data_IF_548084199307
#
_entry.id   IF_548084199307
#
_cell.length_a   1.000
_cell.length_b   1.000
_cell.length_c   1.000
_cell.angle_alpha   90.00
_cell.angle_beta   90.00
_cell.angle_gamma   90.00
#
_symmetry.space_group_name_H-M   'P 1'
#
loop_
_entity.id
_entity.type
_entity.pdbx_description
1 polymer ?
#
# COMPACT_ATOMS: atom_id res chain seq x y z
N UNK A 1 -26.94 16.25 -50.92
CA UNK A 1 -28.60 17.00 -51.25
C UNK A 1 -28.79 18.44 -50.87
N UNK A 2 -28.97 17.96 -48.97
CA UNK A 2 -29.17 19.44 -48.04
C UNK A 2 -27.85 20.26 -47.99
N UNK A 3 -26.86 19.94 -47.99
CA UNK A 3 -25.20 20.91 -47.91
C UNK A 3 -25.42 21.69 -49.14
N UNK A 4 -26.03 21.20 -50.51
CA UNK A 4 -25.77 21.72 -51.43
C UNK A 4 -27.25 22.75 -51.42
N UNK A 5 -27.89 22.43 -51.38
CA UNK A 5 -28.72 23.74 -50.84
C UNK A 5 -28.65 24.94 -49.86
N UNK A 6 -27.42 24.57 -49.33
CA UNK A 6 -27.15 25.78 -48.26
C UNK A 6 -27.91 26.08 -46.99
N UNK A 7 -28.07 24.39 -46.80
CA UNK A 7 -28.93 24.11 -45.00
C UNK A 7 -27.84 23.94 -44.32
N UNK A 8 -27.71 24.01 -43.14
CA UNK A 8 -26.58 24.28 -42.26
C UNK A 8 -26.90 22.76 -41.86
N UNK A 9 -26.08 21.34 -42.15
CA UNK A 9 -25.67 20.27 -41.53
C UNK A 9 -24.99 19.79 -40.53
N UNK A 10 -24.84 18.65 -39.29
CA UNK A 10 -24.11 18.47 -38.60
C UNK A 10 -23.15 17.54 -39.07
N UNK A 11 -22.10 17.87 -38.54
CA UNK A 11 -20.22 17.38 -39.00
C UNK A 11 -20.75 15.15 -39.22
N UNK A 12 -21.53 14.85 -38.75
CA UNK A 12 -21.49 13.43 -39.30
C UNK A 12 -22.01 13.47 -40.74
N UNK A 13 -21.15 12.31 -41.16
CA UNK A 13 -21.33 12.04 -42.86
C UNK A 13 -22.04 10.58 -42.85
N UNK A 14 -22.65 9.87 -42.17
CA UNK A 14 -23.43 8.92 -42.21
C UNK A 14 -22.31 7.39 -42.59
N UNK A 15 -21.01 7.38 -42.48
CA UNK A 15 -19.78 6.14 -43.02
C UNK A 15 -20.29 5.53 -42.53
N UNK A 16 -20.88 4.62 -41.09
CA UNK A 16 -21.18 4.20 -40.16
C UNK A 16 -19.57 3.70 -39.87
N UNK A 17 -18.84 4.17 -39.75
CA UNK A 17 -17.72 3.39 -39.37
C UNK A 17 -17.37 3.24 -37.82
N UNK A 18 -18.09 4.28 -37.30
CA UNK A 18 -18.33 3.88 -35.61
C UNK A 18 -18.99 2.67 -35.21
N UNK A 19 -20.03 1.78 -36.21
CA UNK A 19 -20.89 0.51 -36.03
C UNK A 19 -20.48 -0.22 -36.36
N UNK A 20 -19.21 -0.72 -37.84
CA UNK A 20 -18.49 -1.43 -38.18
C UNK A 20 -17.17 -1.80 -37.14
N UNK A 21 -16.59 -1.03 -36.50
CA UNK A 21 -15.77 -0.78 -35.52
C UNK A 21 -16.33 -1.60 -34.04
N UNK A 22 -17.29 -1.45 -33.75
CA UNK A 22 -18.33 -1.71 -32.42
C UNK A 22 -18.24 -3.34 -31.94
N UNK A 23 -17.34 -3.73 -31.17
CA UNK A 23 -17.61 -4.68 -30.82
C UNK A 23 -18.84 -5.46 -30.05
N UNK A 24 -19.86 -4.16 -29.75
CA UNK A 24 -21.00 -4.21 -29.13
C UNK A 24 -22.01 -4.37 -30.46
N UNK A 25 -22.17 -4.00 -31.50
CA UNK A 25 -22.80 -3.81 -32.26
C UNK A 25 -23.80 -2.09 -32.06
N UNK A 26 -22.99 -1.80 -31.55
CA UNK A 26 -23.73 -0.15 -31.01
C UNK A 26 -23.68 0.96 -32.19
N UNK A 27 -25.00 1.38 -32.51
CA UNK A 27 -24.83 2.83 -33.03
C UNK A 27 -24.66 4.17 -32.51
N UNK A 28 -23.67 4.66 -32.30
CA UNK A 28 -23.33 5.78 -31.31
C UNK A 28 -24.54 7.20 -31.55
N UNK A 29 -25.32 7.04 -32.57
CA UNK A 29 -26.16 8.14 -33.45
C UNK A 29 -27.16 8.36 -32.66
N UNK A 30 -27.71 6.85 -32.17
CA UNK A 30 -28.61 6.60 -31.41
C UNK A 30 -28.68 7.20 -30.01
N UNK A 31 -27.67 7.93 -29.54
CA UNK A 31 -27.40 8.36 -28.18
C UNK A 31 -26.49 7.48 -27.62
N UNK A 32 -26.56 7.55 -25.94
CA UNK A 32 -26.17 6.69 -24.65
C UNK A 32 -27.12 5.04 -24.77
N UNK A 33 -26.02 3.95 -25.05
CA UNK A 33 -26.45 3.19 -25.13
C UNK A 33 -25.95 2.03 -24.11
N UNK A 34 -26.47 1.17 -23.20
CA UNK A 34 -26.27 0.63 -21.56
C UNK A 34 -24.99 -0.34 -22.00
N UNK A 35 -25.00 -0.95 -23.69
CA UNK A 35 -24.27 -2.01 -23.98
C UNK A 35 -22.90 -1.09 -24.02
N UNK A 36 -22.73 -0.46 -24.41
CA UNK A 36 -21.26 0.58 -24.08
C UNK A 36 -20.06 0.11 -23.43
N UNK A 37 -19.35 0.03 -23.69
CA UNK A 37 -17.95 -0.74 -22.60
C UNK A 37 -17.13 0.12 -22.87
N UNK A 38 -16.84 1.13 -23.47
CA UNK A 38 -15.63 2.32 -23.45
C UNK A 38 -14.30 2.27 -23.82
N UNK A 39 -14.65 1.53 -24.92
CA UNK A 39 -13.31 1.09 -25.33
C UNK A 39 -12.69 2.04 -26.96
N UNK A 40 -13.51 3.02 -27.11
CA UNK A 40 -13.00 4.39 -27.67
C UNK A 40 -12.59 3.81 -28.98
N UNK A 41 -13.01 2.36 -29.66
CA UNK A 41 -12.73 1.89 -31.08
C UNK A 41 -13.46 2.89 -31.93
N UNK A 42 -14.78 3.61 -31.49
CA UNK A 42 -15.80 4.24 -32.72
C UNK A 42 -14.95 5.27 -32.77
N UNK A 43 -14.62 6.16 -31.94
CA UNK A 43 -14.11 7.50 -31.94
C UNK A 43 -12.46 7.31 -32.75
N UNK A 44 -11.46 6.65 -32.39
CA UNK A 44 -10.43 6.45 -33.80
C UNK A 44 -10.95 6.60 -34.67
N UNK A 45 -11.97 5.30 -35.08
CA UNK A 45 -12.56 5.60 -36.49
C UNK A 45 -13.15 6.18 -37.06
N UNK A 46 -13.71 7.38 -36.34
CA UNK A 46 -14.39 8.61 -36.54
C UNK A 46 -13.24 9.78 -36.74
N UNK A 47 -12.29 9.79 -35.94
CA UNK A 47 -11.33 10.16 -35.94
C UNK A 47 -10.73 10.61 -37.35
N UNK A 48 -10.30 9.42 -37.76
CA UNK A 48 -9.89 8.65 -38.89
C UNK A 48 -10.54 9.08 -40.55
N UNK A 49 -11.80 8.87 -40.56
CA UNK A 49 -13.16 9.77 -41.21
C UNK A 49 -12.84 11.66 -41.33
N UNK A 50 -12.98 12.35 -40.52
CA UNK A 50 -12.40 13.26 -40.07
C UNK A 50 -11.25 13.81 -40.74
N UNK A 51 -10.45 13.44 -40.43
CA UNK A 51 -8.58 13.52 -41.17
C UNK A 51 -9.12 13.57 -42.63
N UNK A 52 -9.71 12.01 -43.26
CA UNK A 52 -9.78 11.93 -44.51
C UNK A 52 -10.63 13.49 -45.47
N UNK A 53 -11.78 14.21 -44.82
CA UNK A 53 -12.74 15.11 -45.28
C UNK A 53 -12.12 16.41 -44.84
N UNK A 54 -10.60 16.61 -44.21
CA UNK A 54 -10.05 17.47 -43.77
C UNK A 54 -10.95 18.04 -42.69
N UNK A 55 -11.69 17.89 -41.69
CA UNK A 55 -12.10 18.41 -40.39
C UNK A 55 -10.99 18.39 -39.07
N UNK A 56 -11.57 19.01 -37.89
CA UNK A 56 -11.20 18.66 -37.01
C UNK A 56 -11.31 17.39 -36.37
N UNK A 57 -10.61 16.78 -35.97
CA UNK A 57 -10.96 15.29 -34.49
C UNK A 57 -11.46 15.60 -33.68
N UNK A 58 -12.11 14.64 -32.87
CA UNK A 58 -12.98 14.82 -31.63
C UNK A 58 -14.25 15.45 -31.92
N UNK A 59 -15.16 14.89 -33.01
CA UNK A 59 -16.60 15.08 -33.32
C UNK A 59 -17.38 13.90 -32.10
N UNK A 60 -17.32 13.31 -31.78
CA UNK A 60 -16.76 12.07 -30.70
C UNK A 60 -15.65 12.21 -29.80
N UNK A 61 -16.28 11.95 -28.62
CA UNK A 61 -15.20 11.78 -27.78
C UNK A 61 -15.64 11.62 -26.06
N UNK A 62 -14.90 10.84 -25.59
CA UNK A 62 -14.98 10.66 -23.89
C UNK A 62 -15.47 12.12 -23.31
N UNK A 63 -16.33 12.48 -22.95
CA UNK A 63 -17.66 13.67 -22.16
C UNK A 63 -17.95 13.31 -21.04
N UNK A 64 -17.85 13.96 -20.06
CA UNK A 64 -18.65 14.08 -18.30
C UNK A 64 -19.91 14.23 -19.20
N UNK A 65 -20.84 13.89 -18.40
CA UNK A 65 -22.29 14.98 -18.08
C UNK A 65 -22.52 15.81 -18.67
N UNK A 66 -22.02 16.21 -17.57
CA UNK A 66 -21.37 18.37 -17.33
C UNK A 66 -21.47 19.22 -19.04
N UNK A 67 -19.92 18.07 -19.24
CA UNK A 67 -19.72 18.50 -20.53
C UNK A 67 -20.42 18.57 -22.13
N UNK A 68 -21.23 17.17 -22.24
CA UNK A 68 -22.59 17.10 -22.96
C UNK A 68 -23.56 17.92 -22.38
N UNK A 69 -23.95 18.73 -21.54
CA UNK A 69 -25.05 19.32 -21.14
C UNK A 69 -24.68 21.01 -21.82
N UNK A 70 -23.43 21.08 -21.55
CA UNK A 70 -22.57 22.37 -21.61
C UNK A 70 -22.52 22.73 -22.88
N UNK A 71 -22.03 21.70 -23.81
CA UNK A 71 -22.38 21.67 -25.22
C UNK A 71 -23.53 21.56 -26.14
N UNK A 72 -24.84 20.70 -25.43
CA UNK A 72 -25.95 20.50 -25.93
C UNK A 72 -26.81 22.07 -25.67
N UNK A 73 -26.61 22.97 -24.22
CA UNK A 73 -26.82 24.56 -24.32
C UNK A 73 -26.49 25.33 -24.83
N UNK A 74 -24.84 25.47 -25.42
CA UNK A 74 -24.40 26.11 -27.32
C UNK A 74 -25.05 25.55 -27.87
N UNK A 75 -24.87 24.77 -28.41
CA UNK A 75 -25.70 24.19 -29.81
C UNK A 75 -26.85 24.43 -30.13
N UNK A 76 -28.23 24.90 -28.38
CA UNK A 76 -29.56 24.61 -28.94
C UNK A 76 -29.61 26.35 -28.75
N UNK A 77 -28.91 27.42 -28.79
CA UNK A 77 -28.92 28.65 -27.95
C UNK A 77 -29.73 28.54 -26.85
N UNK A 78 -29.32 27.88 -25.54
CA UNK A 78 -29.79 27.70 -24.46
C UNK A 78 -31.23 26.67 -24.16
N UNK A 79 -31.60 26.01 -25.22
CA UNK A 79 -32.90 25.40 -25.49
C UNK A 79 -33.37 25.87 -26.28
N UNK A 80 -33.10 27.39 -26.44
CA UNK A 80 -34.00 27.76 -27.60
C UNK A 80 -34.84 27.50 -29.01
N UNK A 81 -33.39 26.63 -29.66
CA UNK A 81 -33.70 25.96 -30.91
C UNK A 81 -33.27 24.49 -30.96
N UNK A 82 -33.58 23.88 -32.23
CA UNK A 82 -32.83 22.53 -32.28
C UNK A 82 -31.59 23.11 -33.04
N UNK A 83 -31.03 21.78 -32.61
CA UNK A 83 -29.24 21.83 -32.61
C UNK A 83 -28.91 22.39 -34.00
N UNK A 84 -28.16 23.10 -33.56
CA UNK A 84 -27.78 24.40 -34.71
C UNK A 84 -26.40 24.59 -34.99
N UNK A 85 -25.89 23.72 -36.21
CA UNK A 85 -23.80 23.32 -36.31
C UNK A 85 -23.36 24.98 -36.17
N UNK A 86 -23.81 25.82 -36.93
CA UNK A 86 -22.92 27.37 -36.91
C UNK A 86 -22.48 27.63 -35.28
N UNK A 87 -23.27 27.51 -34.23
CA UNK A 87 -23.57 27.95 -32.75
C UNK A 87 -22.08 27.29 -32.59
N UNK A 88 -21.48 25.61 -33.18
CA UNK A 88 -20.29 25.52 -32.40
C UNK A 88 -19.47 24.98 -33.09
N UNK A 89 -19.19 26.15 -34.60
CA UNK A 89 -17.99 26.07 -35.00
C UNK A 89 -17.52 27.49 -35.69
N UNK A 90 -16.56 28.04 -36.04
CA UNK A 90 -16.07 29.33 -36.45
C UNK A 90 -16.20 29.04 -37.84
N UNK A 91 -16.41 30.55 -38.38
CA UNK A 91 -16.01 30.71 -39.48
C UNK A 91 -15.54 29.91 -40.89
N UNK A 92 -14.09 29.90 -40.40
CA UNK A 92 -12.92 28.93 -40.76
C UNK A 92 -13.43 27.32 -40.11
N UNK A 93 -14.63 26.77 -39.92
CA UNK A 93 -14.82 25.34 -39.83
C UNK A 93 -14.20 24.94 -38.77
N UNK A 94 -13.20 25.56 -37.77
CA UNK A 94 -13.16 24.63 -36.27
C UNK A 94 -14.14 24.43 -35.50
N UNK A 95 -13.79 24.03 -34.69
CA UNK A 95 -14.63 23.93 -33.12
C UNK A 95 -14.58 25.39 -32.43
N UNK A 96 -15.81 25.96 -31.67
CA UNK A 96 -15.64 27.21 -31.12
C UNK A 96 -14.69 26.70 -30.26
N UNK A 97 -13.89 27.61 -29.60
CA UNK A 97 -13.66 27.72 -28.10
C UNK A 97 -14.69 28.17 -26.94
N UNK A 98 -15.79 28.20 -27.20
CA UNK A 98 -16.79 27.63 -26.45
C UNK A 98 -17.14 26.44 -25.80
N UNK A 99 -16.70 25.34 -26.89
CA UNK A 99 -17.16 23.54 -26.51
C UNK A 99 -16.57 23.24 -25.59
N UNK A 100 -16.50 22.70 -24.66
CA UNK A 100 -16.40 21.96 -23.98
C UNK A 100 -15.84 21.17 -24.01
N UNK A 101 -14.48 20.26 -24.08
CA UNK A 101 -13.55 19.70 -24.39
C UNK A 101 -12.66 19.25 -23.32
N UNK A 102 -11.95 18.08 -23.33
CA UNK A 102 -11.11 18.21 -22.32
C UNK A 102 -9.79 18.74 -21.94
N UNK A 103 -9.73 19.10 -20.82
CA UNK A 103 -8.21 20.09 -20.76
C UNK A 103 -7.89 19.62 -19.62
N UNK A 104 -6.50 19.46 -19.34
CA UNK A 104 -5.64 18.94 -18.80
C UNK A 104 -5.89 20.14 -17.25
N UNK A 105 -6.10 20.84 -17.39
CA UNK A 105 -6.19 22.02 -16.32
C UNK A 105 -7.54 21.39 -15.57
N UNK A 106 -8.40 20.12 -15.74
CA UNK A 106 -9.80 19.47 -15.37
C UNK A 106 -8.77 18.86 -14.02
N UNK A 107 -7.98 18.45 -14.36
CA UNK A 107 -7.75 17.18 -13.96
C UNK A 107 -6.35 17.81 -12.84
N UNK A 108 -5.92 19.13 -12.96
CA UNK A 108 -5.66 19.91 -11.31
C UNK A 108 -6.83 20.51 -10.52
N UNK A 109 -7.45 20.01 -9.88
CA UNK A 109 -8.40 19.75 -8.79
C UNK A 109 -8.28 19.98 -7.25
N UNK A 110 -8.63 21.09 -6.48
CA UNK A 110 -7.82 21.12 -5.24
C UNK A 110 -8.42 20.04 -4.16
N UNK A 111 -9.65 19.74 -4.86
CA UNK A 111 -9.99 17.98 -4.21
C UNK A 111 -9.23 16.77 -4.56
N UNK A 112 -8.60 17.11 -5.32
CA UNK A 112 -7.63 15.74 -6.19
C UNK A 112 -6.23 15.81 -5.47
N UNK A 113 -5.62 16.75 -4.82
CA UNK A 113 -4.65 17.37 -3.94
C UNK A 113 -4.90 17.04 -2.63
N UNK A 114 -6.39 16.98 -2.04
CA UNK A 114 -6.16 16.58 -1.05
C UNK A 114 -6.26 15.03 -1.33
N UNK A 115 -6.58 14.56 -1.54
CA UNK A 115 -7.05 12.73 -1.75
C UNK A 115 -5.58 12.07 -1.88
N UNK A 116 -5.19 12.91 -2.97
CA UNK A 116 -3.00 12.59 -3.17
C UNK A 116 -2.92 12.93 -1.83
N UNK A 117 -2.71 13.61 -0.92
CA UNK A 117 -2.27 14.25 0.43
C UNK A 117 -2.57 12.89 1.69
N UNK A 118 -4.23 13.26 1.60
CA UNK A 118 -3.94 11.92 2.59
C UNK A 118 -3.94 10.26 2.30
N UNK A 119 -3.79 10.15 1.07
CA UNK A 119 -3.81 8.97 0.55
C UNK A 119 -1.96 8.27 0.89
N UNK A 120 -1.23 9.55 0.73
CA UNK A 120 0.24 9.57 0.31
C UNK A 120 0.58 9.38 2.12
N UNK A 121 0.10 10.56 3.02
CA UNK A 121 0.43 10.26 4.47
C UNK A 121 -0.07 9.23 5.02
N UNK A 122 -1.43 8.30 4.72
CA UNK A 122 -1.42 7.11 5.20
C UNK A 122 -0.38 5.76 4.63
N UNK A 123 0.16 5.99 3.48
CA UNK A 123 1.45 5.22 2.51
C UNK A 123 2.39 5.75 3.37
N UNK A 124 2.59 6.57 3.93
CA UNK A 124 3.98 7.09 5.05
C UNK A 124 3.98 6.44 5.89
N UNK A 125 2.98 6.40 6.51
CA UNK A 125 2.29 5.91 8.23
C UNK A 125 2.49 4.54 8.11
N UNK A 126 2.01 3.77 7.44
CA UNK A 126 2.68 2.36 6.81
C UNK A 126 3.72 2.31 6.46
N UNK A 127 4.37 2.80 5.92
CA UNK A 127 5.25 2.34 5.52
C UNK A 127 6.66 2.56 6.76
N UNK A 128 6.59 3.46 7.29
CA UNK A 128 7.46 4.29 8.92
C UNK A 128 6.83 3.30 9.74
N UNK A 129 5.88 2.22 9.79
CA UNK A 129 5.31 1.36 10.83
C UNK A 129 6.11 -0.32 10.33
N UNK A 130 6.16 -0.06 8.83
CA UNK A 130 7.10 -1.48 8.19
C UNK A 130 8.17 -1.34 8.50
N UNK A 131 9.08 -0.12 8.66
CA UNK A 131 10.58 -0.08 8.59
C UNK A 131 10.78 0.15 10.18
N UNK A 132 9.83 0.53 10.98
CA UNK A 132 10.23 0.84 12.60
C UNK A 132 10.07 -0.46 13.10
N UNK A 133 9.23 -2.04 12.59
CA UNK A 133 8.90 -3.09 13.00
C UNK A 133 10.29 -3.70 13.70
N UNK A 134 10.12 -4.00 15.01
CA UNK A 134 10.79 -5.30 15.99
C UNK A 134 11.13 -6.21 15.03
N UNK A 135 11.93 -6.95 15.10
CA UNK A 135 12.31 -8.59 14.08
C UNK A 135 12.99 -9.35 14.89
N UNK A 136 13.39 -9.00 16.26
CA UNK A 136 13.49 -9.83 17.69
C UNK A 136 12.46 -9.97 18.56
N UNK A 137 12.06 -11.20 18.93
CA UNK A 137 11.22 -10.85 20.23
C UNK A 137 11.72 -12.18 20.93
N UNK A 138 12.13 -11.50 22.67
CA UNK A 138 12.11 -12.39 23.60
C UNK A 138 11.06 -12.57 24.79
N UNK A 139 10.72 -14.03 24.79
CA UNK A 139 9.89 -14.58 25.87
C UNK A 139 10.14 -15.09 26.62
N UNK A 140 10.55 -15.08 28.07
CA UNK A 140 11.02 -15.87 29.03
C UNK A 140 9.95 -16.95 30.05
N UNK A 141 9.76 -17.41 30.30
CA UNK A 141 8.74 -18.29 31.30
C UNK A 141 9.72 -18.99 32.50
N UNK A 142 9.49 -18.84 33.92
CA UNK A 142 9.73 -19.30 34.98
C UNK A 142 9.02 -20.27 35.41
N UNK A 143 10.16 -21.66 34.90
CA UNK A 143 9.75 -22.65 35.48
C UNK A 143 8.71 -23.12 36.91
N UNK A 144 7.58 -23.36 37.41
CA UNK A 144 6.94 -22.95 38.16
C UNK A 144 6.92 -24.65 39.26
N UNK A 145 7.43 -25.88 38.82
CA UNK A 145 7.99 -26.97 39.32
C UNK A 145 9.08 -28.00 39.17
N UNK A 146 10.02 -27.49 40.19
CA UNK A 146 9.75 -26.95 41.00
C UNK A 146 9.70 -25.74 41.19
N UNK A 147 9.99 -24.63 41.87
CA UNK A 147 9.43 -22.91 41.60
C UNK A 147 11.26 -22.53 41.89
N UNK A 148 12.04 -23.07 42.67
CA UNK A 148 13.43 -23.38 43.46
C UNK A 148 14.07 -24.34 43.59
N UNK A 149 15.13 -24.84 43.92
CA UNK A 149 15.98 -25.76 44.18
C UNK A 149 17.19 -25.27 44.76
N UNK A 150 17.32 -25.69 45.84
CA UNK A 150 18.60 -25.61 46.90
C UNK A 150 19.58 -26.58 46.20
N UNK A 151 21.08 -26.10 46.34
CA UNK A 151 21.92 -27.17 45.81
C UNK A 151 23.06 -27.21 47.04
N UNK A 152 23.72 -28.04 47.15
CA UNK A 152 24.58 -28.79 48.49
C UNK A 152 25.53 -27.63 49.22
N UNK A 153 25.55 -26.30 48.15
CA UNK A 153 26.30 -25.32 48.29
C UNK A 153 25.75 -24.45 49.35
N UNK A 154 24.48 -24.60 49.09
CA UNK A 154 23.36 -23.47 49.66
C UNK A 154 22.93 -22.75 48.75
N UNK A 155 23.82 -22.63 47.32
CA UNK A 155 23.06 -21.50 46.20
C UNK A 155 21.59 -22.39 46.14
N UNK A 156 20.99 -21.26 45.52
CA UNK A 156 19.48 -21.46 44.83
C UNK A 156 19.95 -21.35 43.48
N UNK A 157 18.72 -22.81 42.69
CA UNK A 157 18.61 -22.35 41.38
C UNK A 157 17.37 -22.55 40.77
N UNK A 158 16.97 -21.44 39.91
CA UNK A 158 15.66 -21.35 39.38
C UNK A 158 15.64 -21.72 38.04
N UNK A 159 14.78 -22.54 37.18
CA UNK A 159 14.92 -22.60 35.95
C UNK A 159 13.60 -21.91 35.12
N UNK A 160 14.72 -21.45 33.68
CA UNK A 160 13.75 -20.30 32.92
C UNK A 160 13.47 -21.08 31.34
N UNK A 161 12.55 -20.95 31.01
CA UNK A 161 12.31 -21.46 29.59
C UNK A 161 12.70 -19.73 28.66
N UNK A 162 13.77 -19.80 28.13
CA UNK A 162 13.91 -18.66 27.21
C UNK A 162 13.61 -18.84 26.39
N UNK A 163 12.67 -18.67 25.35
CA UNK A 163 12.28 -18.31 23.95
C UNK A 163 12.85 -17.09 22.97
N UNK A 164 13.21 -17.36 21.77
CA UNK A 164 14.26 -16.83 21.22
C UNK A 164 13.51 -16.50 19.41
N UNK A 165 12.75 -15.68 18.94
CA UNK A 165 12.78 -15.85 17.94
C UNK A 165 12.98 -14.88 17.14
N UNK A 166 13.77 -15.35 15.74
CA UNK A 166 14.33 -14.51 14.73
C UNK A 166 13.12 -14.56 13.98
N UNK A 167 13.21 -12.86 13.87
CA UNK A 167 11.80 -12.82 12.08
C UNK A 167 12.29 -12.56 10.94
N UNK A 168 13.99 -12.47 10.85
CA UNK A 168 14.19 -12.52 9.64
C UNK A 168 15.18 -13.71 8.96
N UNK A 169 14.96 -13.80 7.40
CA UNK A 169 15.43 -15.01 6.62
C UNK A 169 16.77 -15.37 6.46
N UNK A 170 17.91 -14.65 7.81
CA UNK A 170 19.09 -14.77 7.57
C UNK A 170 19.59 -15.45 9.29
N UNK A 171 20.72 -16.47 9.44
CA UNK A 171 20.89 -16.93 10.58
C UNK A 171 21.89 -15.79 11.65
N UNK A 172 21.19 -15.63 12.48
CA UNK A 172 21.88 -14.85 13.67
C UNK A 172 22.53 -15.12 14.57
N UNK A 173 23.45 -14.79 15.20
CA UNK A 173 23.99 -15.11 16.71
C UNK A 173 23.65 -14.24 17.77
N UNK A 174 22.95 -14.54 18.53
CA UNK A 174 22.11 -13.71 19.56
C UNK A 174 22.94 -14.17 20.72
N UNK A 175 23.30 -12.86 21.40
CA UNK A 175 23.88 -12.72 22.67
C UNK A 175 22.83 -12.34 24.00
N UNK A 176 22.42 -13.54 24.85
CA UNK A 176 21.53 -13.68 25.95
C UNK A 176 22.56 -13.11 27.13
N UNK A 177 21.92 -12.24 27.68
CA UNK A 177 22.78 -11.50 29.04
C UNK A 177 21.85 -11.31 30.17
N UNK A 178 22.51 -11.71 31.30
CA UNK A 178 21.61 -11.64 32.82
C UNK A 178 21.79 -10.11 33.14
N UNK A 179 21.33 -9.21 33.77
CA UNK A 179 21.45 -7.98 34.58
C UNK A 179 20.63 -7.76 35.04
N UNK A 180 21.67 -7.66 36.69
CA UNK A 180 21.31 -7.85 37.71
C UNK A 180 21.47 -9.25 38.33
N UNK A 181 21.16 -9.31 40.06
CA UNK A 181 21.78 -10.42 40.82
C UNK A 181 23.44 -10.67 40.74
N UNK A 182 23.49 -9.62 41.84
CA UNK A 182 25.35 -9.93 42.10
C UNK A 182 26.29 -11.54 42.10
N UNK A 183 26.63 -12.02 41.53
CA UNK A 183 27.27 -13.28 41.64
C UNK A 183 26.64 -14.29 41.12
N UNK A 184 25.01 -14.19 40.25
CA UNK A 184 25.05 -14.47 39.73
C UNK A 184 25.41 -15.52 38.27
N UNK A 185 25.28 -17.34 38.08
CA UNK A 185 25.68 -17.46 36.98
C UNK A 185 24.16 -18.24 36.16
N UNK A 186 24.41 -18.10 34.81
CA UNK A 186 23.26 -18.97 34.17
C UNK A 186 24.17 -20.23 33.68
N UNK A 187 23.24 -21.66 33.15
CA UNK A 187 23.73 -22.67 32.79
C UNK A 187 22.52 -22.53 31.67
N UNK A 188 22.82 -22.98 30.44
CA UNK A 188 22.06 -23.26 29.40
C UNK A 188 22.05 -25.02 29.39
N UNK A 189 20.90 -25.49 29.11
CA UNK A 189 20.97 -26.93 29.22
C UNK A 189 20.73 -27.11 27.53
N UNK A 190 21.96 -28.29 27.29
CA UNK A 190 21.72 -29.02 25.93
C UNK A 190 22.70 -28.46 25.15
N UNK A 191 23.50 -27.18 25.44
CA UNK A 191 25.04 -26.77 24.57
C UNK A 191 25.96 -26.43 25.43
N UNK A 192 27.13 -27.23 25.76
CA UNK A 192 28.48 -27.37 26.20
C UNK A 192 28.73 -25.86 26.45
N UNK A 193 27.97 -24.88 26.62
CA UNK A 193 28.43 -23.76 27.21
C UNK A 193 28.86 -23.52 28.73
N UNK A 194 29.86 -22.76 29.10
CA UNK A 194 30.18 -22.66 29.92
C UNK A 194 29.60 -21.71 30.87
N UNK A 195 29.55 -22.30 32.22
CA UNK A 195 28.83 -20.97 32.93
C UNK A 195 29.11 -19.75 33.16
N UNK A 196 27.83 -18.71 33.08
CA UNK A 196 28.69 -17.59 32.68
C UNK A 196 27.36 -16.59 32.60
N UNK A 197 27.32 -14.99 32.65
CA UNK A 197 26.36 -14.52 32.24
C UNK A 197 25.86 -13.58 31.02
N UNK A 198 26.60 -14.00 30.59
CA UNK A 198 26.26 -13.46 28.60
C UNK A 198 26.93 -14.81 27.73
N UNK A 199 26.01 -15.51 27.23
CA UNK A 199 26.12 -16.63 26.26
C UNK A 199 25.78 -16.09 24.51
N UNK A 200 26.51 -16.48 23.59
CA UNK A 200 26.61 -16.20 22.32
C UNK A 200 25.15 -17.62 21.24
N UNK A 201 24.00 -17.03 21.42
CA UNK A 201 23.39 -18.60 20.50
C UNK A 201 23.09 -18.31 19.28
N UNK A 202 23.40 -19.63 18.58
CA UNK A 202 22.92 -19.13 16.86
C UNK A 202 21.61 -19.50 16.82
N UNK A 203 20.58 -19.05 16.12
CA UNK A 203 18.98 -18.76 15.82
C UNK A 203 19.17 -18.72 14.49
N UNK A 204 18.55 -19.81 13.94
CA UNK A 204 17.88 -20.06 12.80
C UNK A 204 16.92 -19.08 11.92
N UNK A 205 17.14 -19.06 10.94
CA UNK A 205 15.90 -18.05 9.96
C UNK A 205 14.90 -18.04 10.12
N UNK A 206 13.89 -17.11 10.43
CA UNK A 206 12.26 -17.70 10.85
C UNK A 206 12.30 -19.07 11.79
N UNK A 207 13.11 -19.09 12.95
CA UNK A 207 12.57 -20.02 13.74
C UNK A 207 12.69 -19.34 15.35
N UNK A 208 11.69 -20.28 15.90
CA UNK A 208 12.00 -19.70 17.39
C UNK A 208 13.17 -21.08 17.84
N UNK A 209 13.88 -20.47 18.68
CA UNK A 209 14.87 -21.23 19.38
C UNK A 209 14.48 -21.44 21.07
N UNK A 210 14.24 -22.44 21.35
CA UNK A 210 13.55 -22.61 23.18
C UNK A 210 15.29 -22.73 23.66
N UNK A 211 15.53 -21.87 24.63
CA UNK A 211 16.81 -22.48 25.84
C UNK A 211 15.92 -22.48 26.82
N UNK A 212 16.86 -24.28 27.87
CA UNK A 212 16.29 -23.75 29.51
C UNK A 212 17.55 -23.14 29.99
N UNK A 213 16.95 -22.47 30.89
CA UNK A 213 18.16 -22.27 30.99
C UNK A 213 18.04 -21.95 32.92
N UNK A 214 19.26 -22.52 33.20
CA UNK A 214 18.98 -22.52 34.50
C UNK A 214 20.14 -20.84 35.42
N UNK A 215 19.26 -19.77 36.47
CA UNK A 215 20.22 -19.00 37.41
C UNK A 215 20.09 -19.35 38.55
N UNK A 216 21.59 -19.64 39.22
CA UNK A 216 22.05 -19.98 40.08
C UNK A 216 22.59 -18.41 40.82
N UNK A 217 22.08 -18.51 41.93
CA UNK A 217 22.79 -17.37 42.81
C UNK A 217 23.13 -17.47 44.13
N UNK A 218 24.24 -17.40 44.19
CA UNK A 218 25.40 -17.63 45.88
C UNK A 218 24.85 -17.47 46.77
N UNK A 219 24.35 -18.43 47.93
CA UNK A 219 24.33 -18.08 49.24
C UNK A 219 24.32 -16.93 49.98
N UNK A 220 25.32 -16.13 49.85
CA UNK A 220 25.85 -15.03 50.35
C UNK A 220 25.41 -13.93 49.49
N UNK A 221 24.54 -14.13 48.79
CA UNK A 221 24.44 -12.86 48.07
C UNK A 221 22.63 -12.85 48.28
N UNK A 222 21.81 -14.01 48.43
CA UNK A 222 20.52 -13.65 48.65
C UNK A 222 19.52 -13.02 49.79
N UNK A 223 19.70 -11.89 49.55
CA UNK A 223 19.14 -10.66 50.36
C UNK A 223 17.69 -10.64 50.40
N UNK A 224 16.90 -11.02 49.57
CA UNK A 224 15.39 -11.19 49.89
C UNK A 224 14.44 -12.53 49.25
N UNK A 225 13.66 -13.26 50.01
CA UNK A 225 13.31 -14.09 48.96
C UNK A 225 12.76 -14.23 47.94
N UNK A 226 12.33 -13.24 46.86
CA UNK A 226 12.23 -12.62 45.85
C UNK A 226 13.31 -11.56 45.25
N UNK A 227 13.60 -11.40 44.32
CA UNK A 227 14.51 -10.56 43.67
C UNK A 227 14.63 -10.61 42.31
N UNK A 228 13.98 -9.22 41.76
CA UNK A 228 13.80 -9.31 40.44
C UNK A 228 15.23 -9.01 39.29
N UNK A 229 15.37 -9.53 37.94
CA UNK A 229 16.32 -9.16 37.65
C UNK A 229 15.97 -9.18 36.11
N UNK A 230 17.10 -8.92 35.20
CA UNK A 230 16.71 -8.88 33.33
C UNK A 230 17.33 -9.49 32.43
N UNK A 231 16.68 -10.31 31.72
CA UNK A 231 17.25 -10.87 30.38
C UNK A 231 17.44 -9.74 29.33
N UNK A 232 19.10 -9.28 29.17
CA UNK A 232 18.67 -8.73 27.84
C UNK A 232 19.03 -9.83 26.53
N UNK A 233 18.70 -9.46 25.59
CA UNK A 233 18.87 -9.90 24.41
C UNK A 233 19.65 -9.10 22.95
N UNK A 234 20.27 -9.44 22.99
CA UNK A 234 20.95 -8.30 21.94
C UNK A 234 21.60 -8.90 20.52
N UNK A 235 21.41 -8.76 19.25
CA UNK A 235 22.02 -8.81 18.41
C UNK A 235 23.38 -8.29 17.98
N UNK A 236 24.80 -8.37 17.55
CA UNK A 236 25.75 -7.81 17.95
C UNK A 236 25.98 -7.13 16.43
N UNK A 237 25.63 -8.14 15.48
CA UNK A 237 25.33 -7.50 13.95
C UNK A 237 24.51 -6.02 13.31
N UNK A 238 23.33 -6.51 14.13
CA UNK A 238 21.97 -5.20 13.81
C UNK A 238 21.59 -4.04 15.46
N UNK A 239 22.12 -4.17 16.17
CA UNK A 239 22.02 -3.71 17.34
C UNK A 239 20.48 -3.75 17.86
N UNK A 240 19.69 -4.66 17.06
CA UNK A 240 18.49 -4.78 17.53
C UNK A 240 18.74 -5.90 19.21
N UNK A 241 17.82 -4.68 20.15
CA UNK A 241 17.51 -5.94 21.43
C UNK A 241 16.42 -5.61 22.09
N UNK A 242 16.15 -6.77 22.99
CA UNK A 242 15.21 -6.75 23.66
C UNK A 242 15.43 -6.89 24.96
N UNK A 243 14.43 -6.56 25.89
CA UNK A 243 14.26 -7.18 27.31
C UNK A 243 13.22 -7.59 28.11
N UNK A 244 13.44 -8.38 28.71
CA UNK A 244 12.36 -9.67 29.73
C UNK A 244 12.53 -9.34 31.29
N UNK A 245 11.89 -8.58 32.11
CA UNK A 245 12.29 -8.63 33.40
C UNK A 245 11.46 -9.85 34.15
N UNK A 246 12.43 -10.64 35.11
CA UNK A 246 11.92 -11.62 35.54
C UNK A 246 11.47 -12.08 37.13
#
# INVERSE_FOLDING_TARGET
>A
KVQAAGQSVGDCVDCNACVAVCPMGIDIRDGQQLECITCALCIDACDGVMDKLGKERGLISYATLSDYNTNMMLATAGGSSSVNPPLVRTADGLFSDKLAHFHIRKIFRPRTYVYMGIWSLIGLGLLFSLLTRDRLELNVLHDRNPQFVTLSDGSIRNGYTVKLLNMIPEPRTLVVTMQGLEGADMVVVGDDIPAGRSFAIPVEPDRLKMLKVFVRQPADQIRAPAQTFKFRVEDRASFESNEYTA
#
